data_IF_508120006221
#
_entry.id   IF_508120006221
#
_cell.length_a   1.000
_cell.length_b   1.000
_cell.length_c   1.000
_cell.angle_alpha   90.00
_cell.angle_beta   90.00
_cell.angle_gamma   90.00
#
_symmetry.space_group_name_H-M   'P 1'
#
loop_
_entity.id
_entity.type
_entity.pdbx_description
1 polymer ?
#
# COMPACT_ATOMS: atom_id res chain seq x y z
N UNK A 1 11.75 -25.94 2.54
CA UNK A 1 11.31 -24.59 2.98
C UNK A 1 11.47 -23.45 1.56
N UNK A 2 10.23 -23.07 0.84
CA UNK A 2 10.46 -22.22 -0.58
C UNK A 2 11.80 -20.92 -0.08
N UNK A 3 12.64 -20.39 -1.22
CA UNK A 3 13.58 -19.57 -0.60
C UNK A 3 12.95 -18.46 -0.05
N UNK A 4 11.87 -17.68 -0.84
CA UNK A 4 11.08 -16.66 -0.51
C UNK A 4 10.97 -16.90 0.95
N UNK A 5 10.02 -17.86 1.97
CA UNK A 5 10.04 -17.89 2.91
C UNK A 5 11.07 -17.81 4.01
N UNK A 6 12.70 -18.27 3.23
CA UNK A 6 13.37 -18.48 4.22
C UNK A 6 13.33 -16.94 4.37
N UNK A 7 13.93 -16.31 3.19
CA UNK A 7 14.11 -14.24 3.30
C UNK A 7 13.61 -13.94 3.91
N UNK A 8 11.80 -14.07 4.68
CA UNK A 8 11.24 -13.18 5.15
C UNK A 8 11.40 -13.53 6.17
N UNK A 9 11.98 -14.66 6.83
CA UNK A 9 12.10 -15.31 8.27
C UNK A 9 13.12 -14.37 8.70
N UNK A 10 14.13 -14.27 7.79
CA UNK A 10 15.76 -13.67 7.71
C UNK A 10 15.18 -12.66 8.08
N UNK A 11 14.46 -10.95 7.24
CA UNK A 11 14.24 -9.77 7.54
C UNK A 11 13.50 -9.55 8.97
N UNK A 12 12.21 -10.83 8.68
CA UNK A 12 11.07 -10.63 9.94
C UNK A 12 11.87 -10.63 11.75
N UNK A 13 13.01 -12.01 11.68
CA UNK A 13 13.32 -12.35 12.99
C UNK A 13 14.96 -11.76 13.04
N UNK A 14 15.50 -11.75 12.43
CA UNK A 14 17.02 -11.32 12.51
C UNK A 14 17.34 -9.57 11.98
N UNK A 15 17.15 -9.39 10.65
CA UNK A 15 17.33 -8.15 10.38
C UNK A 15 16.57 -6.82 10.76
N UNK A 16 15.26 -6.68 10.91
CA UNK A 16 14.69 -5.85 12.17
C UNK A 16 14.69 -5.62 13.09
N UNK A 17 15.40 -6.53 14.18
CA UNK A 17 16.06 -7.04 15.25
C UNK A 17 17.02 -6.09 14.97
N UNK A 18 17.65 -6.49 14.25
CA UNK A 18 18.80 -5.98 14.46
C UNK A 18 19.15 -4.17 14.13
N UNK A 19 18.26 -4.40 13.14
CA UNK A 19 18.17 -2.64 12.73
C UNK A 19 17.50 -1.76 14.02
N UNK A 20 16.52 -2.09 15.04
CA UNK A 20 16.16 -1.69 16.27
C UNK A 20 17.22 -1.97 17.04
N UNK A 21 17.88 -3.10 17.32
CA UNK A 21 18.60 -3.01 18.38
C UNK A 21 20.04 -1.90 18.24
N UNK A 22 20.70 -1.67 16.97
CA UNK A 22 21.47 -0.59 16.41
C UNK A 22 21.03 0.68 16.49
N UNK A 23 19.61 0.59 16.35
CA UNK A 23 19.24 2.08 16.84
C UNK A 23 19.10 2.80 18.22
N UNK A 24 19.11 1.49 19.25
CA UNK A 24 18.89 2.28 20.31
C UNK A 24 20.81 2.52 20.88
N UNK A 25 21.74 2.61 20.06
CA UNK A 25 23.11 3.09 20.02
C UNK A 25 23.04 4.07 19.62
N UNK A 26 22.12 4.81 18.84
CA UNK A 26 22.06 5.72 18.32
C UNK A 26 21.35 7.36 19.18
N UNK A 27 21.47 8.06 19.19
CA UNK A 27 21.31 8.94 20.31
C UNK A 27 20.98 10.75 19.30
N UNK A 28 19.60 10.91 19.25
CA UNK A 28 19.26 12.48 18.65
C UNK A 28 18.59 11.87 17.62
N UNK A 29 18.09 12.90 16.71
CA UNK A 29 17.52 12.84 15.32
C UNK A 29 17.07 11.60 14.46
N UNK A 30 17.90 10.71 14.98
CA UNK A 30 18.51 9.15 14.06
C UNK A 30 17.19 8.63 14.12
N UNK A 31 16.28 8.67 15.57
CA UNK A 31 15.21 7.70 15.36
C UNK A 31 14.53 7.36 14.18
N UNK A 32 14.05 8.80 13.63
CA UNK A 32 13.43 8.49 12.26
C UNK A 32 14.02 8.00 11.15
N UNK A 33 15.35 7.99 10.73
CA UNK A 33 15.76 7.10 9.90
C UNK A 33 15.58 5.75 10.13
N UNK A 34 15.71 4.98 11.59
CA UNK A 34 15.85 3.73 12.22
C UNK A 34 14.14 3.46 11.46
N UNK A 35 13.27 4.32 11.85
CA UNK A 35 12.32 4.29 11.68
C UNK A 35 11.21 3.92 10.09
N UNK A 36 12.34 4.41 9.44
CA UNK A 36 12.19 4.38 7.40
C UNK A 36 12.56 3.28 7.29
N UNK A 37 14.43 2.93 7.71
CA UNK A 37 14.59 1.52 7.36
C UNK A 37 13.92 0.10 8.01
N UNK A 38 13.01 0.14 9.28
CA UNK A 38 12.23 -0.81 9.26
C UNK A 38 11.33 -1.01 8.17
N UNK A 39 10.66 0.34 7.69
CA UNK A 39 9.76 0.10 7.19
C UNK A 39 10.05 -0.10 5.67
N UNK A 40 10.98 -0.06 5.35
CA UNK A 40 12.02 -0.63 4.11
C UNK A 40 11.88 -2.17 4.21
N UNK A 41 12.48 -2.25 5.19
CA UNK A 41 12.71 -3.68 5.55
C UNK A 41 11.55 -4.90 5.22
N UNK A 42 10.34 -3.88 5.95
CA UNK A 42 9.31 -4.48 6.26
C UNK A 42 8.64 -4.82 4.66
N UNK A 43 9.06 -4.70 3.89
CA UNK A 43 9.16 -4.28 2.23
C UNK A 43 8.99 -5.42 1.75
N UNK A 44 10.11 -6.07 2.27
CA UNK A 44 11.46 -7.30 1.38
C UNK A 44 10.42 -8.30 1.29
N UNK A 45 9.70 -8.72 2.31
CA UNK A 45 9.46 -10.13 2.56
C UNK A 45 7.98 -9.95 1.28
N UNK A 46 7.32 -9.07 0.65
CA UNK A 46 6.61 -8.83 -0.34
C UNK A 46 7.22 -8.99 -1.37
N UNK A 47 8.22 -8.29 -1.77
CA UNK A 47 9.23 -8.28 -3.01
C UNK A 47 9.21 -9.26 -3.24
N UNK A 48 10.41 -11.05 -2.44
CA UNK A 48 10.41 -11.30 -2.35
C UNK A 48 9.77 -12.55 -2.71
N UNK A 49 8.46 -12.67 -2.28
CA UNK A 49 7.39 -13.77 -2.50
C UNK A 49 6.79 -12.97 -3.74
N UNK A 50 6.79 -11.60 -4.26
CA UNK A 50 6.36 -11.67 -5.88
C UNK A 50 7.47 -12.27 -6.86
N UNK A 51 8.89 -11.60 -6.57
CA UNK A 51 10.14 -11.91 -7.41
C UNK A 51 9.83 -14.08 -7.54
N UNK A 52 9.36 -14.34 -6.47
CA UNK A 52 9.40 -16.09 -6.50
C UNK A 52 8.16 -16.55 -7.16
N UNK A 53 6.97 -15.83 -7.22
CA UNK A 53 6.38 -16.17 -8.74
C UNK A 53 6.74 -17.04 -9.81
N UNK A 54 7.95 -15.89 -10.08
CA UNK A 54 8.07 -15.71 -11.40
C UNK A 54 7.34 -15.12 -12.08
N UNK A 55 7.35 -13.81 -12.47
CA UNK A 55 5.93 -12.87 -13.20
C UNK A 55 6.55 -13.32 -14.68
N UNK A 56 5.58 -13.12 -15.52
CA UNK A 56 6.11 -12.60 -16.89
C UNK A 56 5.92 -11.15 -17.32
N UNK A 57 7.13 -11.04 -18.10
CA UNK A 57 7.43 -10.02 -18.59
C UNK A 57 6.10 -8.77 -19.01
N UNK A 58 4.75 -9.37 -19.44
CA UNK A 58 3.86 -8.99 -19.72
C UNK A 58 2.77 -8.81 -18.46
N UNK A 59 2.74 -8.80 -17.81
CA UNK A 59 2.16 -8.87 -15.88
C UNK A 59 3.17 -7.43 -15.27
N UNK A 60 4.49 -7.87 -15.32
CA UNK A 60 5.07 -6.17 -15.12
C UNK A 60 4.94 -5.20 -15.67
N UNK A 61 4.49 -5.23 -17.24
CA UNK A 61 4.12 -4.01 -18.03
C UNK A 61 2.84 -3.73 -17.42
N UNK A 62 2.03 -4.57 -17.52
CA UNK A 62 0.34 -4.00 -16.86
C UNK A 62 0.42 -3.66 -15.09
N UNK A 63 1.55 -3.89 -14.69
CA UNK A 63 1.69 -3.61 -13.11
C UNK A 63 2.11 -2.23 -13.22
N UNK A 64 2.73 -2.01 -14.33
CA UNK A 64 3.22 -0.83 -13.89
C UNK A 64 2.29 0.38 -14.86
N UNK A 65 1.96 0.03 -15.57
CA UNK A 65 0.40 0.81 -16.03
C UNK A 65 -0.31 0.83 -15.22
N UNK A 66 -1.03 -0.06 -14.10
CA UNK A 66 -1.73 0.18 -13.04
C UNK A 66 -1.23 1.00 -12.14
N UNK A 67 0.14 1.08 -11.63
CA UNK A 67 1.32 2.06 -11.00
C UNK A 67 0.68 3.25 -11.14
N UNK A 68 1.05 3.46 -12.57
CA UNK A 68 0.92 4.63 -13.47
C UNK A 68 -0.21 5.30 -13.05
N UNK A 69 -1.24 4.93 -13.17
CA UNK A 69 -2.53 5.06 -13.26
C UNK A 69 -3.07 5.63 -12.26
N UNK A 70 -2.35 4.75 -10.91
CA UNK A 70 -2.65 5.12 -9.36
C UNK A 70 -1.81 6.03 -9.39
N UNK A 71 -0.65 6.99 -9.87
CA UNK A 71 0.01 7.80 -9.33
C UNK A 71 -0.71 9.09 -9.96
N UNK A 72 -0.74 8.56 -11.64
CA UNK A 72 -1.59 9.81 -11.92
C UNK A 72 -2.62 10.59 -11.46
N UNK A 73 -3.46 9.66 -11.49
CA UNK A 73 -5.21 9.70 -10.40
C UNK A 73 -4.54 10.75 -9.24
N UNK A 74 -3.67 10.23 -8.65
CA UNK A 74 -3.49 10.84 -7.46
C UNK A 74 -3.22 12.07 -7.62
N UNK A 75 -1.99 13.32 -8.52
CA UNK A 75 -1.52 14.23 -9.19
C UNK A 75 -3.36 14.77 -10.02
N UNK A 76 -3.91 14.00 -10.58
CA UNK A 76 -4.90 14.63 -11.50
C UNK A 76 -6.51 15.02 -10.32
N UNK A 77 -6.22 14.14 -9.47
CA UNK A 77 -7.51 14.99 -7.96
C UNK A 77 -6.96 15.35 -7.05
N UNK A 78 -5.82 16.21 -6.59
CA UNK A 78 -4.86 16.86 -6.16
C UNK A 78 -5.27 17.99 -5.70
N UNK A 79 -6.58 18.61 -6.61
CA UNK A 79 -6.68 19.99 -6.01
C UNK A 79 -8.36 19.53 -4.85
N UNK A 80 -8.59 18.24 -4.95
CA UNK A 80 -10.00 17.89 -4.48
C UNK A 80 -9.56 17.16 -3.18
N UNK A 81 -9.85 17.43 -1.96
CA UNK A 81 -9.20 16.99 -0.31
C UNK A 81 -10.35 15.70 -0.60
N UNK A 82 -11.46 15.03 -0.87
CA UNK A 82 -11.99 14.56 -1.24
C UNK A 82 -12.22 13.01 -2.00
N UNK A 83 -10.99 12.86 -3.07
CA UNK A 83 -11.02 12.34 -4.33
C UNK A 83 -9.63 11.99 -4.32
N UNK A 84 -9.22 10.79 -3.24
CA UNK A 84 -7.83 10.29 -3.25
C UNK A 84 -8.41 8.73 -4.12
N UNK A 85 -8.25 9.10 -5.02
CA UNK A 85 -8.43 7.72 -5.68
C UNK A 85 -7.10 6.87 -6.06
N UNK A 86 -6.04 6.66 -5.69
CA UNK A 86 -4.72 6.29 -5.30
C UNK A 86 -5.32 4.70 -4.94
N UNK A 87 -5.36 4.89 -3.90
CA UNK A 87 -5.59 3.35 -3.14
C UNK A 87 -6.95 2.59 -3.82
N UNK A 88 -7.74 3.31 -4.07
CA UNK A 88 -8.91 2.37 -4.73
C UNK A 88 -8.59 1.51 -6.17
N UNK A 89 -7.30 2.16 -7.13
CA UNK A 89 -6.79 1.68 -7.91
C UNK A 89 -5.98 0.89 -7.36
N UNK A 90 -5.20 0.80 -6.84
CA UNK A 90 -4.03 -0.04 -6.17
C UNK A 90 -4.82 -0.88 -5.03
N UNK A 91 -6.03 -1.20 -4.77
CA UNK A 91 -7.00 -2.29 -4.53
C UNK A 91 -7.78 -3.38 -5.82
N UNK A 92 -7.73 -2.12 -6.49
CA UNK A 92 -8.59 -3.28 -7.94
C UNK A 92 -7.18 -3.61 -8.52
N UNK A 93 -5.82 -3.47 -8.19
CA UNK A 93 -4.96 -4.49 -9.36
C UNK A 93 -4.61 -5.51 -8.11
N UNK A 94 -4.36 -5.48 -6.79
CA UNK A 94 -4.45 -6.49 -6.03
C UNK A 94 -5.93 -7.07 -5.80
N UNK A 95 -7.15 -7.21 -6.28
CA UNK A 95 -8.13 -7.74 -6.53
C UNK A 95 -8.06 -8.81 -7.54
N UNK A 96 -7.37 -8.02 -8.89
CA UNK A 96 -6.91 -8.64 -10.02
C UNK A 96 -5.76 -9.43 -10.54
N UNK A 97 -4.94 -9.54 -9.56
CA UNK A 97 -3.50 -10.08 -10.12
C UNK A 97 -2.53 -10.72 -8.51
N UNK A 98 -3.61 -10.52 -7.46
CA UNK A 98 -3.61 -10.92 -6.17
C UNK A 98 -2.69 -9.96 -5.34
N UNK A 99 -2.32 -10.24 -3.58
CA UNK A 99 -1.54 -9.78 -3.03
C UNK A 99 -0.65 -9.16 -2.80
N UNK A 100 0.40 -9.76 -3.56
CA UNK A 100 1.87 -9.52 -3.81
C UNK A 100 1.63 -8.37 -4.97
N UNK A 101 1.21 -8.79 -6.21
CA UNK A 101 0.78 -7.18 -6.69
C UNK A 101 0.09 -5.92 -6.41
N UNK A 102 -0.53 -6.04 -5.88
CA UNK A 102 -1.33 -5.05 -5.02
C UNK A 102 -0.87 -4.22 -4.45
N UNK A 103 0.09 -5.04 -3.31
CA UNK A 103 1.83 -4.59 -2.56
C UNK A 103 2.26 -3.77 -3.30
N UNK A 104 3.48 -4.38 -4.42
CA UNK A 104 4.31 -3.96 -5.23
C UNK A 104 3.38 -2.90 -5.83
N UNK A 105 2.42 -2.71 -6.97
CA UNK A 105 1.44 -1.52 -7.75
C UNK A 105 1.39 -0.60 -6.39
N UNK A 106 1.09 -0.36 -5.02
CA UNK A 106 1.09 0.56 -4.05
C UNK A 106 2.22 1.15 -4.05
N UNK A 107 3.36 0.26 -3.55
CA UNK A 107 4.67 0.99 -3.12
C UNK A 107 4.88 1.72 -4.63
N UNK A 108 5.14 0.93 -5.67
CA UNK A 108 5.67 1.73 -6.13
C UNK A 108 4.54 3.20 -6.80
N UNK A 109 3.78 2.80 -6.98
CA UNK A 109 2.06 4.04 -7.15
C UNK A 109 3.08 5.25 -6.32
N UNK A 110 3.15 5.19 -4.71
CA UNK A 110 3.38 5.90 -3.98
C UNK A 110 4.55 6.53 -4.38
N UNK A 111 5.92 6.00 -3.91
CA UNK A 111 7.36 6.20 -4.77
C UNK A 111 6.82 7.41 -5.85
N UNK A 112 6.22 6.89 -7.00
CA UNK A 112 6.19 7.54 -8.23
C UNK A 112 5.37 8.81 -8.41
N UNK A 113 4.38 8.93 -7.41
CA UNK A 113 3.44 10.14 -7.14
C UNK A 113 4.08 11.06 -6.05
N UNK A 114 5.36 10.80 -5.58
CA UNK A 114 5.67 11.35 -4.32
C UNK A 114 7.17 12.76 -5.18
N UNK A 115 7.29 12.34 -6.73
CA UNK A 115 8.07 12.79 -7.80
C UNK A 115 7.21 14.22 -7.80
N UNK A 116 5.97 14.30 -7.40
CA UNK A 116 5.02 15.87 -8.10
C UNK A 116 4.75 16.37 -6.38
N UNK A 117 4.98 15.60 -5.26
CA UNK A 117 4.15 15.66 -3.81
C UNK A 117 5.55 15.56 -2.86
N UNK A 118 6.83 15.91 -3.60
CA UNK A 118 8.26 15.35 -3.01
C UNK A 118 8.36 14.57 -2.57
N UNK A 119 9.52 13.99 -2.48
CA UNK A 119 9.96 13.23 -1.65
C UNK A 119 10.39 13.24 -0.03
N UNK A 120 10.09 12.72 0.59
CA UNK A 120 10.58 12.94 2.38
C UNK A 120 10.80 11.52 2.96
N UNK A 121 10.95 11.62 4.37
CA UNK A 121 10.87 10.32 5.33
C UNK A 121 9.28 9.92 5.50
N UNK A 122 8.75 9.99 4.77
CA UNK A 122 6.83 9.73 4.61
C UNK A 122 7.43 8.64 3.72
N UNK A 123 7.48 9.06 2.29
CA UNK A 123 7.79 7.93 1.26
C UNK A 123 7.79 6.28 1.45
N UNK A 124 8.82 5.91 2.61
CA UNK A 124 8.57 4.36 2.77
C UNK A 124 7.19 4.05 3.35
N UNK A 125 6.56 4.94 4.68
CA UNK A 125 5.76 4.69 5.51
C UNK A 125 4.05 4.90 3.98
N UNK A 126 4.29 5.76 3.15
CA UNK A 126 3.65 5.60 1.90
C UNK A 126 3.26 4.84 1.13
N UNK A 127 4.72 4.05 0.55
CA UNK A 127 4.64 2.96 -0.24
C UNK A 127 4.15 1.91 0.70
N UNK A 128 4.60 1.77 2.03
CA UNK A 128 4.20 0.37 2.59
C UNK A 128 2.79 0.52 3.14
N UNK A 129 2.10 1.81 3.47
CA UNK A 129 0.91 1.54 3.69
C UNK A 129 -0.02 1.58 2.36
N UNK A 130 0.19 2.09 1.33
CA UNK A 130 -0.48 1.80 0.01
C UNK A 130 -0.25 0.72 -0.28
N UNK A 131 0.68 -0.19 -0.67
CA UNK A 131 0.73 -1.54 -1.02
C UNK A 131 0.45 -2.03 0.28
N UNK A 132 0.33 -2.09 1.17
CA UNK A 132 -0.68 -3.13 2.30
C UNK A 132 -1.97 -2.84 1.69
N UNK A 133 -2.85 -1.83 1.16
CA UNK A 133 -4.56 -1.55 1.10
C UNK A 133 -4.31 -2.72 -0.28
N UNK A 134 -3.31 -2.43 -1.06
CA UNK A 134 -3.50 -3.44 -2.43
C UNK A 134 -3.34 -4.63 -2.03
N UNK A 135 -2.65 -5.18 -0.98
CA UNK A 135 -2.33 -6.37 -0.80
C UNK A 135 -3.67 -6.88 -0.02
N UNK A 136 -4.13 -6.46 1.33
CA UNK A 136 -5.31 -7.11 2.33
C UNK A 136 -6.57 -6.97 0.86
N UNK A 137 -6.63 -6.43 0.07
CA UNK A 137 -7.87 -6.27 -0.81
C UNK A 137 -7.58 -7.55 -1.88
N UNK A 138 -6.34 -8.06 -2.23
CA UNK A 138 -5.87 -8.83 -2.85
C UNK A 138 -6.38 -10.44 -2.29
N UNK A 139 -5.96 -10.10 -0.90
CA UNK A 139 -6.03 -11.41 -0.32
C UNK A 139 -7.47 -11.83 0.15
N UNK A 140 -8.51 -10.88 0.17
CA UNK A 140 -9.46 -10.98 0.68
C UNK A 140 -10.17 -11.45 -0.51
N UNK A 141 -10.28 -10.55 -1.98
CA UNK A 141 -10.98 -10.90 -2.94
C UNK A 141 -10.55 -11.81 -3.95
N UNK A 142 -9.08 -11.86 -4.03
CA UNK A 142 -8.01 -12.00 -5.20
C UNK A 142 -8.93 -14.06 -5.36
N UNK A 143 -8.89 -14.50 -4.19
CA UNK A 143 -9.74 -16.17 -4.79
C UNK A 143 -11.10 -16.13 -4.63
N UNK A 144 -12.14 -14.71 -4.48
CA UNK A 144 -13.19 -14.83 -4.21
C UNK A 144 -13.59 -13.53 -5.14
N UNK A 145 -13.65 -13.55 -6.48
CA UNK A 145 -13.80 -12.86 -7.34
C UNK A 145 -15.43 -12.28 -7.04
N UNK A 146 -16.07 -13.25 -7.19
CA UNK A 146 -18.03 -13.23 -6.68
C UNK A 146 -18.27 -12.51 -5.83
N UNK A 147 -17.63 -11.79 -4.80
CA UNK A 147 -17.60 -10.97 -3.82
C UNK A 147 -17.34 -9.41 -4.56
N UNK A 148 -16.89 -9.60 -5.60
CA UNK A 148 -16.11 -8.20 -5.58
C UNK A 148 -17.31 -7.17 -6.25
N UNK A 149 -18.35 -7.36 -5.86
CA UNK A 149 -19.42 -6.40 -5.73
C UNK A 149 -19.25 -4.80 -5.53
N UNK A 150 -20.17 -3.93 -6.69
CA UNK A 150 -19.54 -2.52 -6.04
C UNK A 150 -19.70 -1.92 -4.40
N UNK A 151 -21.12 -2.63 -4.31
CA UNK A 151 -21.51 -2.85 -2.94
C UNK A 151 -21.00 -3.30 -1.82
N UNK A 152 -20.10 -3.97 -1.80
CA UNK A 152 -19.09 -4.72 -0.79
C UNK A 152 -17.80 -4.23 -0.92
N UNK A 153 -17.11 -3.75 -2.44
CA UNK A 153 -15.93 -3.59 -2.56
C UNK A 153 -15.85 -1.86 -2.09
N UNK A 154 -16.91 -0.86 -2.05
CA UNK A 154 -17.02 0.30 -1.24
C UNK A 154 -16.68 0.17 -0.21
N UNK A 155 -17.83 0.19 0.77
CA UNK A 155 -17.17 0.20 2.41
C UNK A 155 -16.29 -0.78 2.65
N UNK A 156 -15.79 -1.92 2.19
CA UNK A 156 -14.41 -2.19 2.06
C UNK A 156 -13.20 -1.49 1.82
N UNK A 157 -13.23 -0.41 0.69
CA UNK A 157 -12.06 0.53 0.89
C UNK A 157 -12.47 1.47 1.99
N UNK A 158 -13.68 2.24 1.91
CA UNK A 158 -13.35 3.02 2.72
C UNK A 158 -13.38 2.56 4.04
N UNK A 159 -13.47 1.58 4.69
CA UNK A 159 -13.20 0.52 6.44
C UNK A 159 -11.72 0.38 5.97
N UNK A 160 -11.26 -0.20 5.21
CA UNK A 160 -9.73 -0.89 5.05
C UNK A 160 -9.12 1.03 4.84
N UNK A 161 -9.28 1.89 4.67
CA UNK A 161 -8.64 3.51 4.60
C UNK A 161 -8.73 3.56 6.04
N UNK A 162 -9.96 4.00 6.58
CA UNK A 162 -10.29 4.36 8.03
C UNK A 162 -9.29 3.37 8.52
N UNK A 163 -9.65 2.44 9.09
CA UNK A 163 -9.05 1.11 10.07
C UNK A 163 -7.90 1.38 10.27
N UNK A 164 -6.80 0.85 8.49
CA UNK A 164 -5.62 0.54 8.78
C UNK A 164 -4.68 1.43 7.56
N UNK A 165 -5.04 1.72 6.51
CA UNK A 165 -3.82 2.48 5.81
C UNK A 165 -4.15 4.07 6.22
N UNK A 166 -4.96 4.74 7.00
CA UNK A 166 -4.84 5.80 6.89
C UNK A 166 -3.57 5.80 8.37
N UNK A 167 -4.01 5.06 9.83
CA UNK A 167 -3.12 5.07 11.05
C UNK A 167 -1.94 4.62 10.76
N UNK A 168 -1.79 3.93 9.75
CA UNK A 168 0.18 3.65 9.20
C UNK A 168 0.42 4.70 8.88
N UNK A 169 -0.44 5.62 8.14
CA UNK A 169 0.03 6.69 7.38
C UNK A 169 0.23 7.96 8.80
N UNK A 170 -0.82 7.83 9.54
CA UNK A 170 -1.04 8.96 10.95
C UNK A 170 0.33 8.49 11.47
N UNK A 171 1.31 7.20 11.91
CA UNK A 171 1.94 6.89 12.38
C UNK A 171 3.55 7.38 11.94
N UNK A 172 3.40 7.30 10.38
CA UNK A 172 4.44 8.53 10.13
C UNK A 172 4.70 9.50 10.92
N UNK A 173 2.97 10.16 11.23
CA UNK A 173 3.97 11.71 11.74
C UNK A 173 4.14 11.35 13.07
N UNK A 174 3.48 10.23 14.00
CA UNK A 174 3.99 10.53 15.10
C UNK A 174 5.79 9.75 15.61
N UNK A 175 5.83 8.96 14.96
CA UNK A 175 7.44 8.37 14.43
C UNK A 175 8.37 9.83 13.64
N UNK A 176 7.86 10.77 12.98
CA UNK A 176 8.92 10.93 12.48
C UNK A 176 8.39 13.16 13.15
N UNK A 177 7.31 13.48 13.63
CA UNK A 177 7.19 14.80 14.05
C UNK A 177 7.18 14.86 15.66
N UNK A 178 6.72 14.20 16.47
CA UNK A 178 6.55 14.14 17.90
C UNK A 178 8.11 14.37 18.21
N UNK A 179 8.78 15.14 19.02
CA UNK A 179 9.31 14.79 19.82
C UNK A 179 9.51 14.27 21.23
N UNK A 180 8.02 13.86 21.80
CA UNK A 180 7.68 13.33 23.21
C UNK A 180 6.45 12.39 23.02
N UNK A 181 6.72 11.24 23.16
CA UNK A 181 6.26 10.33 22.91
C UNK A 181 5.46 10.10 24.48
N UNK A 182 3.96 10.77 24.84
CA UNK A 182 3.22 10.36 26.02
C UNK A 182 1.58 10.59 24.85
N UNK A 183 1.03 9.99 26.00
CA UNK A 183 -0.23 9.26 25.03
C UNK A 183 -1.18 10.60 24.70
N UNK A 184 -0.82 11.49 25.04
CA UNK A 184 -1.84 12.52 24.75
C UNK A 184 -1.18 13.13 23.23
N UNK A 185 0.06 12.73 23.09
CA UNK A 185 0.38 13.64 21.99
C UNK A 185 0.35 12.48 21.02
N UNK A 186 0.37 11.58 21.11
CA UNK A 186 -0.09 10.46 20.28
C UNK A 186 -1.29 10.16 19.95
N UNK A 187 -2.16 10.83 20.74
CA UNK A 187 -3.69 10.45 20.50
C UNK A 187 -3.95 11.68 19.68
N UNK A 188 -3.28 12.82 19.89
CA UNK A 188 -3.75 14.17 19.50
C UNK A 188 -3.45 13.86 17.69
N UNK A 189 -2.75 13.15 17.44
CA UNK A 189 -1.97 12.82 15.65
C UNK A 189 -3.22 12.31 15.35
N UNK A 190 -3.53 10.85 16.02
CA UNK A 190 -4.63 9.86 15.38
C UNK A 190 -6.13 10.87 14.96
N UNK A 191 -6.42 11.49 16.07
CA UNK A 191 -7.28 12.44 16.24
C UNK A 191 -7.20 13.18 15.24
N UNK A 192 -6.60 14.37 14.78
CA UNK A 192 -5.94 14.75 13.57
C UNK A 192 -5.91 14.36 12.53
N UNK A 193 -5.75 13.12 12.52
CA UNK A 193 -5.52 12.41 11.08
C UNK A 193 -7.72 11.87 10.60
N UNK A 194 -8.24 11.99 10.94
CA UNK A 194 -9.54 11.42 11.38
C UNK A 194 -10.24 11.56 9.91
N UNK A 195 -10.78 12.72 9.89
CA UNK A 195 -10.98 13.88 9.31
C UNK A 195 -10.49 13.51 7.46
N UNK A 196 -9.11 13.41 7.55
CA UNK A 196 -8.13 13.10 6.45
C UNK A 196 -8.43 11.61 6.23
N UNK A 197 -8.77 10.70 6.73
CA UNK A 197 -8.52 9.41 6.77
C UNK A 197 -10.33 9.19 6.15
N UNK A 198 -11.24 10.20 6.85
CA UNK A 198 -12.60 9.56 5.94
C UNK A 198 -12.28 10.29 4.70
N UNK A 199 -12.37 11.76 4.47
CA UNK A 199 -12.04 11.76 3.04
C UNK A 199 -11.18 10.38 1.81
N UNK A 200 -9.80 10.04 2.95
CA UNK A 200 -9.54 9.24 1.96
C UNK A 200 -10.03 8.24 1.26
N UNK A 201 -10.54 7.57 2.71
CA UNK A 201 -11.96 6.35 2.37
C UNK A 201 -13.23 6.91 2.12
N UNK A 202 -13.85 7.53 1.92
CA UNK A 202 -14.52 8.30 0.78
C UNK A 202 -14.01 8.39 -0.97
N UNK A 203 -12.80 8.46 -0.75
CA UNK A 203 -12.19 8.24 -2.19
C UNK A 203 -11.77 7.16 -2.94
N UNK A 204 -11.55 5.96 -1.93
CA UNK A 204 -11.48 4.75 -2.55
C UNK A 204 -12.69 4.04 -2.28
N UNK A 205 -13.59 4.42 -1.88
CA UNK A 205 -15.15 4.28 -1.87
C UNK A 205 -15.55 4.09 -3.44
N UNK A 206 -15.31 6.22 -3.39
CA UNK A 206 -16.07 6.00 -4.65
C UNK A 206 -15.14 5.55 -6.26
N UNK A 207 -13.82 5.57 -5.77
CA UNK A 207 -13.21 4.13 -6.99
C UNK A 207 -13.81 2.99 -7.21
N UNK A 208 -13.44 1.96 -6.03
CA UNK A 208 -13.98 1.10 -6.02
C UNK A 208 -15.80 0.91 -6.68
N UNK A 209 -16.52 1.48 -6.10
CA UNK A 209 -17.81 1.46 -6.41
C UNK A 209 -18.16 1.85 -8.14
N UNK A 210 -17.18 3.19 -8.92
CA UNK A 210 -17.64 3.33 -10.20
C UNK A 210 -16.91 2.28 -10.53
N UNK A 211 -15.54 2.66 -10.55
CA UNK A 211 -14.19 1.87 -11.14
C UNK A 211 -13.64 0.97 -11.18
N UNK A 212 -14.28 0.31 -9.90
CA UNK A 212 -14.21 -1.48 -9.94
C UNK A 212 -14.31 -2.57 -10.48
N UNK A 213 -15.42 -2.73 -10.97
CA UNK A 213 -16.22 -3.57 -11.86
C UNK A 213 -15.96 -3.15 -13.52
N UNK A 214 -15.83 -1.96 -13.54
CA UNK A 214 -15.26 -2.07 -15.38
C UNK A 214 -13.59 -1.82 -15.56
N UNK A 215 -12.87 -1.91 -14.44
CA UNK A 215 -11.43 -2.29 -14.75
C UNK A 215 -11.38 -3.45 -14.29
N UNK A 216 -11.48 -3.99 -13.48
CA UNK A 216 -11.76 -5.89 -13.24
C UNK A 216 -12.12 -6.28 -14.47
N UNK A 217 -13.22 -6.04 -15.04
CA UNK A 217 -13.31 -6.80 -16.34
C UNK A 217 -12.75 -6.32 -17.03
N UNK A 218 -12.14 -5.19 -17.73
CA UNK A 218 -10.76 -5.04 -18.59
C UNK A 218 -9.87 -6.59 -18.02
N UNK A 219 -9.60 -5.98 -16.71
CA UNK A 219 -8.17 -6.74 -16.49
C UNK A 219 -8.18 -8.28 -17.14
N UNK A 220 -9.45 -8.68 -16.39
CA UNK A 220 -9.52 -9.92 -16.58
C UNK A 220 -9.69 -10.55 -18.20
N UNK A 221 -9.95 -9.57 -19.00
CA UNK A 221 -10.15 -9.91 -20.51
C UNK A 221 -8.62 -9.79 -20.80
N UNK A 222 -7.81 -9.12 -20.55
CA UNK A 222 -6.14 -9.21 -20.68
C UNK A 222 -5.66 -10.21 -20.14
N UNK A 223 -6.00 -11.32 -18.65
CA UNK A 223 -5.08 -12.16 -17.95
C UNK A 223 -5.67 -13.06 -19.39
N UNK A 224 -7.12 -13.43 -19.61
CA UNK A 224 -7.68 -14.78 -20.38
C UNK A 224 -6.82 -14.31 -21.97
N UNK A 225 -6.69 -13.32 -22.62
CA UNK A 225 -6.27 -12.53 -23.76
C UNK A 225 -4.66 -12.97 -23.97
N UNK A 226 -4.02 -12.67 -23.24
CA UNK A 226 -2.40 -12.53 -22.96
C UNK A 226 -2.22 -14.31 -21.91
N UNK A 227 -2.74 -15.32 -21.80
CA UNK A 227 -2.14 -15.79 -20.77
C UNK A 227 -1.57 -15.67 -19.63
N UNK A 228 -1.63 -14.02 -19.00
CA UNK A 228 -1.21 -13.98 -17.63
C UNK A 228 -1.92 -14.54 -16.23
N UNK A 229 -1.30 -15.59 -16.12
CA UNK A 229 -1.80 -15.85 -14.58
C UNK A 229 -2.51 -17.33 -14.99
N UNK A 230 -2.08 -18.07 -15.84
CA UNK A 230 -2.48 -19.30 -15.69
C UNK A 230 -1.51 -20.22 -14.69
N UNK A 231 -2.31 -20.66 -13.22
CA UNK A 231 -1.82 -21.46 -12.20
C UNK A 231 -1.81 -22.68 -12.00
#
# INVERSE_FOLDING_TARGET
MKKSTFFSILVIFFLIPLTLFLGTQLTGRWYYLICSMVIVELMLPFFFRFEARRPQARELVILAVMAALAAVSRVVFSFSPFLKTITGIIMITGIAFGPEAGFLTGAVAAFASNFFFSQGPWTPWQMFAYGFGGFFAGLIFYRHREWAKPWILAPFGFLTILLIVGPMLDSCTVFTMLTKFTKENVLAVYSAGILYNVNHGIGAALTLFFAGRPLLSKLDRLQEKYGILEF
#
